data_IF_248798079222
#
_entry.id   IF_248798079222
#
_cell.length_a   1.000
_cell.length_b   1.000
_cell.length_c   1.000
_cell.angle_alpha   90.00
_cell.angle_beta   90.00
_cell.angle_gamma   90.00
#
_symmetry.space_group_name_H-M   'P 1'
#
loop_
_entity.id
_entity.type
_entity.pdbx_description
1 polymer ?
#
# COMPACT_ATOMS: atom_id res chain seq x y z
N UNK A 1 16.96 17.83 6.57
CA UNK A 1 16.03 16.79 5.37
C UNK A 1 15.45 16.01 5.81
N UNK A 2 13.94 16.15 5.69
CA UNK A 2 13.20 14.85 6.41
C UNK A 2 12.55 14.59 5.22
N UNK A 3 12.73 13.19 4.32
CA UNK A 3 12.02 12.20 3.36
C UNK A 3 11.37 11.27 3.89
N UNK A 4 10.18 11.45 3.05
CA UNK A 4 8.96 10.52 3.38
C UNK A 4 9.53 9.41 1.90
N UNK A 5 9.58 7.81 2.15
CA UNK A 5 9.54 6.81 1.56
C UNK A 5 8.36 6.00 1.42
N UNK A 6 7.55 5.65 0.50
CA UNK A 6 6.29 5.05 0.38
C UNK A 6 6.55 3.79 -0.81
N UNK A 7 6.82 2.49 -0.14
CA UNK A 7 6.78 1.17 -0.35
C UNK A 7 5.62 0.68 -0.94
N UNK A 8 5.56 0.21 -2.10
CA UNK A 8 3.96 0.14 -3.00
C UNK A 8 4.24 -0.69 -4.41
N UNK A 9 2.53 -1.06 -4.66
CA UNK A 9 3.20 -1.94 -5.69
C UNK A 9 2.03 -0.36 -6.73
N UNK A 10 1.74 0.40 -6.02
CA UNK A 10 0.98 1.66 -6.99
C UNK A 10 2.10 2.95 -7.15
N UNK A 11 3.59 2.54 -7.23
CA UNK A 11 4.29 3.59 -7.02
C UNK A 11 4.42 4.29 -8.33
N UNK A 12 4.13 3.48 -9.62
CA UNK A 12 3.92 4.30 -10.83
C UNK A 12 2.67 4.23 -11.17
N UNK A 13 1.51 3.68 -10.76
CA UNK A 13 0.35 3.32 -11.51
C UNK A 13 -0.63 3.01 -10.33
N UNK A 14 -1.44 4.28 -10.06
CA UNK A 14 -2.63 3.76 -9.62
C UNK A 14 -3.63 2.86 -9.64
N UNK A 15 -3.66 1.71 -9.61
CA UNK A 15 -4.92 0.14 -9.59
C UNK A 15 -5.37 0.13 -8.73
N UNK A 16 -5.36 0.97 -7.46
CA UNK A 16 -6.13 0.80 -6.03
C UNK A 16 -6.35 1.49 -4.95
N UNK A 17 -6.45 1.23 -3.79
CA UNK A 17 -6.78 2.36 -3.10
C UNK A 17 -6.05 2.65 -2.62
N UNK A 18 -4.77 2.43 -1.85
CA UNK A 18 -3.58 2.69 -2.00
C UNK A 18 -2.86 4.22 -2.58
N UNK A 19 -3.10 3.90 -4.09
CA UNK A 19 -2.29 4.91 -4.90
C UNK A 19 -3.69 6.49 -4.11
N UNK A 20 -4.97 5.87 -3.92
CA UNK A 20 -5.58 7.23 -4.22
C UNK A 20 -5.11 8.07 -2.35
N UNK A 21 -5.00 6.83 -1.62
CA UNK A 21 -4.14 7.34 -0.41
C UNK A 21 -2.99 8.55 -0.32
N UNK A 22 -1.93 7.49 -0.70
CA UNK A 22 -0.96 8.11 -1.63
C UNK A 22 -0.90 10.10 -2.12
N UNK A 23 -1.72 9.35 -3.23
CA UNK A 23 -2.35 10.88 -3.71
C UNK A 23 -2.59 12.43 -2.93
N UNK A 24 -3.54 11.47 -1.84
CA UNK A 24 -3.99 12.34 -0.94
C UNK A 24 -3.27 13.22 0.06
N UNK A 25 -2.35 12.30 0.67
CA UNK A 25 -1.39 12.48 1.59
C UNK A 25 -0.20 13.48 0.94
N UNK A 26 0.05 13.03 -0.16
CA UNK A 26 1.11 13.78 -1.28
C UNK A 26 1.15 15.17 -1.46
N UNK A 27 -0.73 15.45 -1.85
CA UNK A 27 -1.04 17.02 -2.54
C UNK A 27 -1.91 17.20 -1.36
N UNK A 28 -1.60 16.66 0.23
CA UNK A 28 -1.90 17.71 1.50
C UNK A 28 -1.23 18.80 1.86
N UNK A 29 -1.60 19.83 2.33
CA UNK A 29 -0.61 20.85 2.97
C UNK A 29 0.44 20.55 4.40
N UNK A 30 -0.71 19.59 5.29
CA UNK A 30 0.37 19.51 6.38
C UNK A 30 1.55 17.94 5.85
N UNK A 31 1.17 17.55 5.06
CA UNK A 31 2.21 16.47 4.57
C UNK A 31 3.40 17.11 3.94
N UNK A 32 2.98 18.10 3.02
CA UNK A 32 4.49 18.80 2.47
C UNK A 32 4.28 20.30 3.36
N UNK A 33 3.93 20.40 4.15
CA UNK A 33 4.98 21.21 4.46
C UNK A 33 5.88 20.24 6.31
N UNK A 34 5.86 19.08 6.36
CA UNK A 34 6.60 18.28 7.22
C UNK A 34 7.94 17.63 6.50
N UNK A 35 7.46 17.28 5.12
CA UNK A 35 8.43 16.16 4.39
C UNK A 35 8.64 16.85 3.32
N UNK A 36 10.44 17.27 3.27
CA UNK A 36 10.74 18.19 2.03
C UNK A 36 10.83 16.95 0.45
N UNK A 37 11.26 16.00 0.85
CA UNK A 37 11.42 15.25 -0.73
C UNK A 37 10.22 13.67 -0.09
N UNK A 38 9.63 13.65 -0.95
CA UNK A 38 8.71 12.09 -1.11
C UNK A 38 9.14 11.44 -2.40
N UNK A 39 9.88 10.00 -1.81
CA UNK A 39 10.21 8.71 -2.77
C UNK A 39 8.68 7.88 -2.91
N UNK A 40 8.63 7.13 -4.15
CA UNK A 40 7.49 6.20 -4.33
C UNK A 40 8.67 5.13 -4.90
N UNK A 41 8.37 4.24 -3.95
CA UNK A 41 9.46 2.89 -4.01
C UNK A 41 8.57 1.76 -4.41
N UNK A 42 8.84 0.87 -5.95
CA UNK A 42 8.41 0.10 -6.08
C UNK A 42 8.54 -1.22 -6.89
N UNK A 43 8.29 -2.10 -7.25
CA UNK A 43 8.87 -3.05 -9.02
C UNK A 43 8.97 -1.77 -10.15
N UNK A 44 9.29 -2.70 -10.93
CA UNK A 44 9.12 -2.18 -12.57
C UNK A 44 8.22 -3.80 -13.01
N UNK A 45 7.11 -3.34 -13.06
CA UNK A 45 6.30 -4.77 -13.41
C UNK A 45 6.37 -5.08 -15.07
N UNK A 46 6.52 -3.84 -15.92
CA UNK A 46 6.23 -3.73 -17.72
C UNK A 46 7.01 -2.43 -17.90
N UNK A 47 8.15 -2.97 -19.24
CA UNK A 47 8.35 -1.98 -19.84
C UNK A 47 7.89 -1.59 -21.06
N UNK A 48 6.58 -0.49 -20.36
CA UNK A 48 6.18 -0.14 -21.55
C UNK A 48 6.50 1.14 -21.76
N UNK A 49 5.98 1.96 -23.20
CA UNK A 49 6.57 2.57 -23.67
C UNK A 49 8.01 3.29 -23.98
N UNK A 50 8.49 4.37 -24.24
CA UNK A 50 10.06 4.83 -24.48
C UNK A 50 11.10 4.94 -23.33
N UNK A 51 12.10 5.11 -23.64
CA UNK A 51 12.67 5.47 -22.63
C UNK A 51 12.65 6.77 -21.77
N UNK A 52 12.37 7.69 -22.42
CA UNK A 52 11.47 9.02 -21.50
C UNK A 52 9.72 9.02 -21.19
N UNK A 53 9.06 7.81 -21.22
CA UNK A 53 7.90 7.08 -20.81
C UNK A 53 7.45 6.67 -20.39
N UNK A 54 8.76 6.09 -19.55
CA UNK A 54 8.93 4.76 -18.35
C UNK A 54 7.95 5.22 -17.37
N UNK A 55 8.04 6.41 -16.98
CA UNK A 55 7.01 6.80 -15.66
C UNK A 55 5.62 7.61 -16.04
N UNK A 56 4.81 7.39 -17.06
CA UNK A 56 3.89 7.50 -17.39
C UNK A 56 3.91 9.06 -17.79
N UNK A 57 2.41 9.55 -18.64
CA UNK A 57 1.95 10.69 -19.13
C UNK A 57 2.67 11.75 -18.02
N UNK A 58 2.47 11.51 -16.88
CA UNK A 58 2.73 13.01 -15.98
C UNK A 58 4.34 12.86 -15.44
N UNK A 59 5.18 11.87 -15.94
CA UNK A 59 6.37 11.63 -15.60
C UNK A 59 7.80 11.91 -16.24
N UNK A 60 8.59 12.20 -15.60
CA UNK A 60 9.72 12.38 -16.37
C UNK A 60 10.98 11.81 -16.26
N UNK A 61 11.05 11.03 -16.42
CA UNK A 61 12.16 10.26 -16.51
C UNK A 61 13.49 10.37 -16.54
N UNK A 62 14.41 10.57 -15.54
CA UNK A 62 16.11 11.15 -15.60
C UNK A 62 17.02 10.00 -15.62
N UNK A 63 16.65 8.77 -15.32
CA UNK A 63 17.41 7.34 -15.86
C UNK A 63 16.35 6.38 -15.69
N UNK A 64 16.88 5.50 -16.59
CA UNK A 64 16.78 4.31 -17.00
C UNK A 64 18.13 3.63 -17.47
N UNK A 65 18.19 2.74 -16.61
CA UNK A 65 19.70 1.81 -16.90
C UNK A 65 19.51 0.85 -17.96
N UNK A 66 18.69 -0.25 -18.17
CA UNK A 66 17.88 -1.09 -19.36
C UNK A 66 18.05 -0.40 -20.81
N UNK A 67 17.52 1.06 -20.75
CA UNK A 67 17.42 1.88 -21.65
C UNK A 67 18.73 2.57 -22.19
N UNK A 68 19.80 2.51 -21.16
CA UNK A 68 20.88 3.52 -21.06
C UNK A 68 20.37 4.76 -21.78
N UNK A 69 19.68 5.46 -21.05
CA UNK A 69 18.77 6.79 -20.82
C UNK A 69 19.48 7.41 -19.29
N UNK A 70 20.41 8.61 -19.76
CA UNK A 70 20.35 9.14 -18.41
C UNK A 70 20.38 11.11 -18.84
N UNK A 71 19.63 11.15 -18.09
CA UNK A 71 19.61 12.95 -18.45
C UNK A 71 20.25 13.75 -17.38
N UNK A 72 20.70 13.00 -16.46
CA UNK A 72 21.19 13.66 -15.04
C UNK A 72 22.45 13.09 -14.70
N UNK A 73 23.25 12.24 -15.31
CA UNK A 73 24.30 11.27 -14.50
C UNK A 73 24.34 10.61 -13.88
N UNK A 74 23.26 10.30 -13.49
CA UNK A 74 22.50 8.68 -12.51
C UNK A 74 23.71 7.82 -13.15
N UNK A 75 23.87 7.72 -14.06
CA UNK A 75 24.90 6.30 -14.07
C UNK A 75 25.72 6.30 -13.82
N UNK A 76 26.69 7.42 -12.86
CA UNK A 76 27.38 7.04 -12.14
C UNK A 76 27.07 6.78 -10.62
N UNK A 77 26.39 7.58 -10.06
CA UNK A 77 25.12 6.94 -8.89
C UNK A 77 25.51 5.62 -9.07
N UNK A 78 24.48 4.86 -9.59
CA UNK A 78 23.69 3.54 -9.52
C UNK A 78 24.82 2.59 -10.23
N UNK A 79 25.29 2.83 -11.17
CA UNK A 79 26.47 1.81 -11.99
C UNK A 79 26.82 0.56 -10.36
N UNK A 80 27.58 1.02 -9.59
CA UNK A 80 27.92 0.08 -8.74
C UNK A 80 26.94 -1.05 -7.81
N UNK A 81 25.85 -0.78 -7.76
CA UNK A 81 24.76 -1.00 -7.15
C UNK A 81 24.03 -2.11 -8.25
N UNK A 82 23.76 -1.74 -9.39
CA UNK A 82 23.72 -2.15 -10.66
C UNK A 82 24.09 -3.51 -10.93
N UNK A 83 25.48 -3.18 -11.12
CA UNK A 83 26.26 -4.19 -11.15
C UNK A 83 26.33 -5.55 -9.91
N UNK A 84 26.21 -4.84 -8.90
CA UNK A 84 26.44 -5.30 -7.54
C UNK A 84 25.21 -6.80 -7.55
N UNK A 85 24.12 -6.08 -8.06
CA UNK A 85 23.00 -6.61 -7.48
C UNK A 85 22.23 -7.48 -8.60
N UNK A 86 22.85 -7.33 -10.00
CA UNK A 86 22.33 -7.25 -11.32
C UNK A 86 20.80 -6.73 -11.65
N UNK A 87 20.59 -5.55 -11.11
CA UNK A 87 19.25 -5.40 -11.44
C UNK A 87 18.87 -3.75 -12.22
N UNK A 88 17.82 -3.71 -12.81
CA UNK A 88 17.90 -2.70 -13.66
C UNK A 88 16.54 -1.52 -12.95
N UNK A 89 17.03 -0.35 -13.24
CA UNK A 89 15.88 0.90 -12.48
C UNK A 89 15.63 1.95 -13.31
N UNK A 90 14.27 2.35 -13.28
CA UNK A 90 14.18 3.28 -13.60
C UNK A 90 13.81 4.66 -12.54
N UNK A 91 14.60 5.56 -12.78
CA UNK A 91 13.95 7.17 -11.58
C UNK A 91 13.89 8.24 -12.40
N UNK A 92 13.02 9.00 -11.85
CA UNK A 92 12.21 10.39 -11.82
C UNK A 92 11.83 10.76 -10.82
N UNK A 93 10.94 11.72 -11.74
CA UNK A 93 9.90 12.51 -10.99
C UNK A 93 8.55 12.60 -11.70
N UNK A 94 7.53 12.69 -10.95
CA UNK A 94 5.78 12.38 -11.51
C UNK A 94 5.24 13.78 -10.63
N UNK A 95 4.66 14.34 -11.77
CA UNK A 95 3.26 15.23 -10.83
C UNK A 95 1.88 14.13 -10.20
N UNK A 96 2.01 14.52 -9.37
CA UNK A 96 0.86 14.24 -8.35
C UNK A 96 -0.48 15.43 -8.37
N UNK A 97 -2.10 14.99 -8.92
CA UNK A 97 -2.73 15.87 -9.15
C UNK A 97 -4.04 15.02 -8.09
N UNK A 98 -4.40 16.02 -7.50
CA UNK A 98 -4.91 15.87 -6.45
C UNK A 98 -6.84 15.27 -7.33
N UNK A 99 -7.90 14.36 -6.95
CA UNK A 99 -8.33 14.08 -7.69
C UNK A 99 -9.83 14.88 -7.76
N UNK A 100 -10.06 15.30 -6.21
CA UNK A 100 -11.11 15.81 -6.27
C UNK A 100 -10.58 17.26 -6.10
N UNK A 101 -9.89 17.74 -6.01
CA UNK A 101 -9.12 19.23 -6.35
C UNK A 101 -7.80 19.31 -7.15
N UNK A 102 -8.24 19.16 -8.78
CA UNK A 102 -7.47 19.36 -9.82
C UNK A 102 -6.16 20.61 -9.03
N UNK A 103 -6.50 21.65 -8.55
CA UNK A 103 -5.62 23.01 -7.87
C UNK A 103 -4.20 22.25 -6.90
N UNK A 104 -4.62 20.92 -6.45
CA UNK A 104 -3.88 20.67 -5.12
C UNK A 104 -2.80 19.86 -5.86
N UNK A 105 -1.76 20.25 -6.25
CA UNK A 105 -0.54 19.31 -6.93
C UNK A 105 0.35 19.56 -6.31
N UNK A 106 1.61 18.62 -6.66
CA UNK A 106 3.34 18.23 -6.07
C UNK A 106 3.90 17.46 -6.85
N UNK A 107 4.73 17.80 -6.62
CA UNK A 107 5.85 16.58 -7.52
C UNK A 107 6.64 15.54 -6.30
N UNK A 108 6.39 14.20 -6.55
CA UNK A 108 7.61 13.48 -6.08
C UNK A 108 8.30 12.59 -6.82
N UNK A 109 9.27 12.08 -6.19
CA UNK A 109 10.08 11.36 -6.90
C UNK A 109 9.40 9.82 -7.01
N UNK A 110 10.35 9.14 -8.35
CA UNK A 110 9.83 7.85 -7.95
C UNK A 110 11.13 6.96 -8.61
N UNK A 111 11.21 6.03 -7.79
CA UNK A 111 12.25 4.48 -8.12
C UNK A 111 11.97 3.16 -8.36
N UNK A 112 11.71 3.13 -9.56
CA UNK A 112 11.39 1.32 -10.07
C UNK A 112 12.71 0.93 -10.19
N UNK A 113 12.37 -0.61 -9.22
CA UNK A 113 13.27 -1.92 -9.47
C UNK A 113 12.59 -2.54 -10.12
N UNK A 114 13.82 -3.26 -11.58
CA UNK A 114 14.00 -4.09 -12.06
C UNK A 114 14.74 -5.54 -11.60
N UNK A 115 13.96 -6.97 -10.71
CA UNK A 115 14.81 -7.49 -10.28
C UNK A 115 14.74 -8.98 -10.78
N UNK A 116 14.01 -9.25 -12.01
CA UNK A 116 13.86 -10.26 -12.88
C UNK A 116 15.25 -11.21 -12.88
N UNK A 117 16.63 -10.55 -13.25
CA UNK A 117 17.30 -10.84 -13.08
C UNK A 117 18.58 -10.77 -12.19
N UNK A 118 18.06 -10.47 -10.80
CA UNK A 118 19.18 -10.42 -9.96
C UNK A 118 19.60 -11.65 -9.53
N UNK A 119 21.12 -11.49 -8.67
CA UNK A 119 21.58 -12.75 -8.45
C UNK A 119 21.08 -13.63 -7.50
N UNK A 120 20.89 -14.93 -7.83
CA UNK A 120 20.33 -15.78 -7.25
C UNK A 120 21.36 -16.01 -6.29
N UNK A 121 22.58 -15.90 -6.09
CA UNK A 121 23.25 -16.63 -4.56
C UNK A 121 23.01 -14.98 -3.57
N UNK A 122 22.93 -14.00 -3.82
CA UNK A 122 22.64 -12.37 -3.33
C UNK A 122 21.21 -13.12 -2.43
N UNK A 123 20.54 -13.48 -3.83
CA UNK A 123 18.60 -13.58 -3.00
C UNK A 123 18.67 -14.63 -1.76
N UNK A 124 19.41 -15.74 -2.21
CA UNK A 124 19.66 -16.57 -0.89
C UNK A 124 20.08 -16.40 0.11
N UNK A 125 20.93 -15.69 -0.04
CA UNK A 125 22.08 -15.10 1.59
C UNK A 125 21.02 -14.30 1.84
N UNK A 126 20.78 -13.16 1.40
CA UNK A 126 19.40 -13.07 1.89
C UNK A 126 18.32 -13.33 2.90
N UNK A 127 17.94 -14.53 2.07
CA UNK A 127 16.53 -15.26 2.41
C UNK A 127 17.05 -15.85 3.48
N UNK A 128 18.52 -16.34 3.84
CA UNK A 128 19.03 -16.99 5.18
C UNK A 128 19.17 -15.69 6.23
N UNK A 129 19.45 -15.18 5.72
CA UNK A 129 19.46 -13.49 6.81
C UNK A 129 18.35 -13.37 7.41
N UNK A 130 16.67 -13.10 6.52
CA UNK A 130 15.67 -13.27 7.01
C UNK A 130 15.18 -14.26 8.03
N UNK A 131 15.77 -16.00 7.41
CA UNK A 131 15.15 -16.43 8.39
C UNK A 131 15.99 -16.43 9.85
N UNK A 132 17.14 -16.44 9.59
CA UNK A 132 17.97 -16.36 10.73
C UNK A 132 17.74 -15.37 11.86
N UNK A 133 17.21 -14.28 11.68
CA UNK A 133 17.25 -12.70 11.62
C UNK A 133 15.61 -12.59 12.93
N UNK A 134 14.64 -12.99 11.59
CA UNK A 134 13.31 -12.57 11.74
C UNK A 134 12.24 -14.31 11.77
N UNK A 135 12.39 -15.30 11.29
CA UNK A 135 11.98 -16.70 11.41
C UNK A 135 11.12 -16.51 10.53
N UNK A 136 11.60 -15.84 9.15
CA UNK A 136 10.56 -15.78 7.96
C UNK A 136 10.94 -17.10 6.64
N UNK A 137 10.62 -18.13 6.54
CA UNK A 137 10.71 -19.23 6.13
C UNK A 137 10.63 -18.82 4.36
N UNK A 138 11.08 -18.10 3.38
CA UNK A 138 11.17 -18.38 2.33
C UNK A 138 11.08 -18.97 1.67
N UNK A 139 11.47 -20.51 2.10
CA UNK A 139 11.16 -21.65 1.27
C UNK A 139 9.83 -22.15 1.23
N UNK A 140 9.20 -21.66 1.82
CA UNK A 140 7.87 -21.87 1.87
C UNK A 140 6.94 -21.36 0.71
N UNK A 141 7.45 -20.18 0.08
CA UNK A 141 7.22 -19.09 -0.49
C UNK A 141 7.72 -18.77 -1.60
N UNK A 142 8.72 -19.00 -2.01
CA UNK A 142 9.54 -19.25 -3.17
C UNK A 142 9.07 -19.10 -4.34
N UNK A 143 7.65 -19.85 -4.70
CA UNK A 143 7.21 -19.77 -5.97
C UNK A 143 6.01 -19.06 -5.96
N UNK A 144 5.80 -18.43 -5.06
CA UNK A 144 4.87 -16.99 -5.22
C UNK A 144 5.56 -15.81 -6.16
N UNK A 145 5.61 -15.62 -7.07
CA UNK A 145 5.99 -14.02 -7.74
C UNK A 145 6.13 -13.14 -6.91
N UNK A 146 4.81 -12.94 -6.33
CA UNK A 146 4.63 -11.74 -5.63
C UNK A 146 5.49 -11.64 -4.48
N UNK A 147 5.74 -12.73 -4.16
CA UNK A 147 6.46 -12.71 -2.45
C UNK A 147 7.67 -12.51 -2.65
N UNK A 148 7.95 -13.25 -4.17
CA UNK A 148 9.52 -12.59 -4.49
C UNK A 148 10.13 -11.20 -5.10
N UNK A 149 8.81 -10.98 -5.24
CA UNK A 149 9.01 -9.41 -5.60
C UNK A 149 9.27 -8.56 -4.96
N UNK A 150 8.47 -8.55 -3.85
CA UNK A 150 8.95 -7.72 -2.74
C UNK A 150 9.85 -7.68 -1.84
N UNK A 151 10.33 -9.27 -1.79
CA UNK A 151 11.58 -9.78 -1.01
C UNK A 151 12.66 -8.91 -2.02
N UNK A 152 12.48 -9.48 -2.92
CA UNK A 152 13.75 -8.95 -3.87
C UNK A 152 13.99 -7.20 -4.41
N UNK A 153 13.21 -6.46 -4.23
CA UNK A 153 13.30 -5.07 -3.85
C UNK A 153 13.86 -4.78 -2.36
N UNK A 154 13.53 -5.12 -1.35
CA UNK A 154 14.14 -5.09 -0.22
C UNK A 154 15.35 -5.37 -0.26
N UNK A 155 16.19 -5.92 -0.60
CA UNK A 155 17.99 -6.14 -0.91
C UNK A 155 18.53 -5.25 -0.81
N UNK A 156 18.45 -4.36 -2.24
CA UNK A 156 18.92 -3.16 -2.24
C UNK A 156 18.70 -1.93 -1.86
N UNK A 157 17.53 -1.71 -0.87
CA UNK A 157 16.58 -0.71 -0.83
C UNK A 157 17.55 0.34 0.21
N UNK A 158 18.42 0.11 1.66
CA UNK A 158 19.16 0.74 2.17
C UNK A 158 20.34 1.51 1.07
N UNK A 159 21.06 1.04 0.62
CA UNK A 159 22.22 1.48 -0.14
C UNK A 159 21.52 2.25 -1.62
N UNK A 160 20.24 2.35 -1.75
CA UNK A 160 19.85 2.79 -2.71
C UNK A 160 19.57 4.64 -2.38
N UNK A 161 18.83 4.27 -1.70
CA UNK A 161 18.05 5.60 -0.53
C UNK A 161 19.30 6.11 0.09
N UNK A 162 20.36 5.59 0.41
CA UNK A 162 21.45 6.40 0.94
C UNK A 162 22.39 7.18 -0.35
N UNK A 163 22.43 6.55 -1.60
CA UNK A 163 22.73 6.97 -2.84
C UNK A 163 21.95 8.59 -3.18
N UNK A 164 20.47 8.29 -2.92
CA UNK A 164 19.57 9.31 -3.33
C UNK A 164 19.75 10.13 -2.22
N UNK A 165 19.40 10.03 -1.54
CA UNK A 165 19.48 11.38 -0.18
C UNK A 165 20.40 11.21 1.15
N UNK A 166 21.78 11.20 0.92
CA UNK A 166 23.14 11.21 1.49
C UNK A 166 22.95 12.28 2.82
N UNK A 167 22.49 13.51 2.46
CA UNK A 167 22.03 14.65 3.33
C UNK A 167 20.90 14.67 4.36
N UNK A 168 19.86 13.28 3.95
CA UNK A 168 18.77 13.33 5.04
C UNK A 168 18.57 13.51 6.28
N UNK A 169 18.47 14.34 7.29
CA UNK A 169 18.63 14.01 8.47
C UNK A 169 17.66 12.72 9.20
N UNK A 170 16.29 12.58 8.77
CA UNK A 170 15.61 11.63 8.91
C UNK A 170 15.04 11.08 7.99
N UNK A 171 14.38 9.62 7.74
CA UNK A 171 13.82 9.46 6.68
C UNK A 171 12.56 8.16 7.49
N UNK A 172 11.02 8.25 6.83
CA UNK A 172 10.17 7.78 7.26
C UNK A 172 10.04 6.56 6.02
N UNK A 173 10.18 5.39 6.33
CA UNK A 173 9.90 4.70 6.01
C UNK A 173 8.40 4.29 5.96
N UNK A 174 7.70 4.25 5.04
CA UNK A 174 6.33 3.73 4.91
C UNK A 174 6.01 2.19 4.16
N UNK A 175 5.61 1.23 5.06
CA UNK A 175 5.61 -0.05 4.02
C UNK A 175 4.07 0.09 4.20
N UNK A 176 3.52 0.01 2.95
CA UNK A 176 1.99 -0.12 2.29
C UNK A 176 1.78 -1.36 2.12
N UNK A 177 0.69 -2.13 3.31
CA UNK A 177 1.14 -3.35 3.04
C UNK A 177 1.98 -4.31 3.49
N UNK A 178 1.80 -5.88 3.51
CA UNK A 178 3.10 -6.50 3.11
C UNK A 178 3.99 -6.11 2.31
N UNK A 179 3.86 -5.45 0.75
CA UNK A 179 4.85 -5.11 0.31
C UNK A 179 5.81 -4.18 0.51
N UNK A 180 5.58 -3.15 1.54
CA UNK A 180 7.03 -3.15 1.93
C UNK A 180 7.53 -3.58 3.43
N UNK A 181 7.10 -4.52 3.77
CA UNK A 181 7.93 -4.83 5.31
C UNK A 181 8.94 -5.57 4.87
N UNK A 182 9.61 -6.21 3.78
CA UNK A 182 10.84 -6.92 3.38
C UNK A 182 11.91 -5.44 3.48
N UNK A 183 11.06 -4.21 2.40
CA UNK A 183 13.10 -3.28 3.04
C UNK A 183 12.63 -2.84 4.00
N UNK A 184 11.59 -2.83 4.72
CA UNK A 184 11.85 -1.92 6.09
C UNK A 184 12.88 -3.33 7.44
N UNK A 185 12.40 -4.47 7.07
CA UNK A 185 13.08 -5.14 7.37
C UNK A 185 14.51 -5.53 7.01
N UNK A 186 14.85 -5.60 5.71
CA UNK A 186 16.40 -5.39 5.43
C UNK A 186 17.23 -3.98 5.93
N UNK A 187 16.49 -3.11 6.28
CA UNK A 187 16.83 -1.97 6.95
C UNK A 187 17.75 -2.51 8.06
N UNK A 188 17.32 -3.48 8.94
CA UNK A 188 17.72 -4.03 10.28
C UNK A 188 19.06 -4.78 10.07
N UNK A 189 18.89 -5.55 8.61
CA UNK A 189 20.15 -6.05 8.39
C UNK A 189 21.52 -5.69 7.96
N UNK A 190 21.22 -4.42 7.58
CA UNK A 190 22.53 -3.46 6.81
C UNK A 190 23.31 -2.91 8.04
N UNK A 191 24.99 -2.89 8.12
CA UNK A 191 25.24 -2.04 9.08
C UNK A 191 25.01 -0.58 8.94
N UNK A 192 24.82 0.08 7.86
CA UNK A 192 24.66 1.13 7.82
C UNK A 192 23.49 2.12 8.22
N UNK A 193 22.39 1.28 8.74
CA UNK A 193 20.96 1.54 9.55
C UNK A 193 21.70 2.10 11.03
N UNK A 194 20.93 3.51 10.67
CA UNK A 194 20.76 4.02 12.06
C UNK A 194 19.15 4.18 12.21
N UNK A 195 18.68 3.73 13.87
CA UNK A 195 17.19 3.95 14.00
C UNK A 195 16.83 5.02 14.42
N UNK A 196 18.07 6.15 15.08
CA UNK A 196 17.68 7.69 15.21
C UNK A 196 17.03 8.01 13.55
N UNK A 197 18.06 8.33 12.66
CA UNK A 197 17.74 8.29 11.72
C UNK A 197 16.39 7.73 10.44
N UNK A 198 16.72 6.43 10.55
CA UNK A 198 15.35 5.55 10.18
C UNK A 198 14.29 5.36 10.94
N UNK A 199 13.06 5.91 10.64
CA UNK A 199 11.49 5.67 10.87
C UNK A 199 10.70 4.35 9.97
N UNK A 200 10.89 3.48 11.24
CA UNK A 200 10.19 2.17 9.93
C UNK A 200 8.44 2.09 10.09
N UNK A 201 7.21 2.22 9.19
CA UNK A 201 6.37 2.68 9.41
C UNK A 201 5.30 1.28 8.55
N UNK A 202 4.78 0.65 9.22
CA UNK A 202 3.82 -0.12 8.49
C UNK A 202 2.41 0.32 8.66
N UNK A 203 1.78 0.19 7.42
CA UNK A 203 0.59 1.23 6.85
C UNK A 203 -0.66 0.53 6.57
N UNK A 204 -1.19 -0.60 7.57
CA UNK A 204 -2.22 -1.12 7.91
C UNK A 204 -2.93 -0.58 6.81
N UNK A 205 -3.58 -0.90 5.63
CA UNK A 205 -5.26 -0.53 5.00
C UNK A 205 -5.74 -2.03 5.05
N UNK A 206 -5.65 -2.87 5.65
CA UNK A 206 -6.30 -4.18 6.02
C UNK A 206 -5.26 -5.03 6.57
N UNK A 207 -6.13 -6.04 7.53
CA UNK A 207 -5.10 -7.26 7.63
C UNK A 207 -5.20 -8.35 7.06
N UNK A 208 -4.60 -8.33 6.17
CA UNK A 208 -4.56 -9.67 4.90
C UNK A 208 -5.01 -11.05 5.69
N UNK A 209 -4.82 -11.69 6.54
CA UNK A 209 -5.06 -13.21 6.58
C UNK A 209 -7.10 -12.57 7.72
N UNK A 210 -7.08 -11.53 7.78
CA UNK A 210 -8.60 -11.54 8.52
C UNK A 210 -9.75 -11.51 7.15
N UNK A 211 -8.98 -10.65 6.06
CA UNK A 211 -10.03 -10.79 5.31
C UNK A 211 -10.11 -12.49 4.15
N UNK A 212 -9.22 -12.91 3.77
CA UNK A 212 -9.14 -14.22 3.74
C UNK A 212 -10.26 -15.48 4.56
N UNK A 213 -10.21 -14.88 6.11
CA UNK A 213 -10.97 -15.62 6.93
C UNK A 213 -12.12 -15.48 6.66
N UNK A 214 -12.55 -13.74 6.71
CA UNK A 214 -14.19 -13.18 6.44
C UNK A 214 -14.99 -13.59 5.34
N UNK A 215 -13.99 -13.49 4.66
CA UNK A 215 -14.48 -14.37 3.08
C UNK A 215 -14.71 -15.96 2.80
N UNK A 216 -14.04 -16.49 3.68
CA UNK A 216 -14.56 -17.94 4.16
C UNK A 216 -15.63 -18.23 4.81
N UNK A 217 -15.33 -17.46 5.68
CA UNK A 217 -16.18 -17.96 6.58
C UNK A 217 -17.85 -17.83 7.12
N UNK A 218 -18.52 -18.89 7.05
CA UNK A 218 -20.32 -18.41 7.43
C UNK A 218 -20.49 -17.71 7.92
N UNK A 219 -21.46 -16.51 7.52
CA UNK A 219 -21.92 -15.39 7.61
C UNK A 219 -21.01 -14.11 7.64
N UNK A 220 -19.96 -14.17 7.47
CA UNK A 220 -19.13 -13.25 6.69
C UNK A 220 -18.20 -12.54 7.95
N UNK A 221 -19.06 -11.38 7.78
CA UNK A 221 -18.27 -10.36 8.70
C UNK A 221 -18.41 -10.39 10.10
N UNK A 222 -20.09 -10.83 10.13
CA UNK A 222 -21.18 -10.79 11.04
C UNK A 222 -20.51 -11.87 12.25
N UNK A 223 -20.27 -13.25 11.72
CA UNK A 223 -19.78 -13.73 12.17
C UNK A 223 -18.33 -13.66 12.85
N UNK A 224 -17.41 -13.28 11.76
CA UNK A 224 -15.70 -13.02 12.26
C UNK A 224 -15.58 -11.98 13.68
N UNK A 225 -16.35 -10.78 13.54
CA UNK A 225 -16.31 -9.51 14.26
C UNK A 225 -16.78 -10.13 16.00
N UNK A 226 -17.94 -11.07 15.29
CA UNK A 226 -18.69 -11.29 17.35
C UNK A 226 -17.53 -12.59 17.80
N UNK A 227 -16.53 -13.39 17.01
CA UNK A 227 -15.49 -14.58 17.31
C UNK A 227 -14.54 -13.40 17.81
N UNK A 228 -14.17 -12.42 17.35
CA UNK A 228 -13.09 -11.60 17.40
C UNK A 228 -13.76 -11.41 18.51
N UNK A 229 -14.42 -10.70 19.20
CA UNK A 229 -15.05 -9.90 20.60
C UNK A 229 -15.05 -11.44 21.82
N UNK A 230 -14.87 -12.44 21.12
CA UNK A 230 -15.16 -13.50 22.11
C UNK A 230 -13.66 -13.58 22.30
N UNK A 231 -12.90 -13.41 21.51
CA UNK A 231 -11.58 -14.12 21.22
C UNK A 231 -10.86 -13.31 22.63
N UNK A 232 -11.18 -11.82 22.14
CA UNK A 232 -10.40 -10.62 23.55
C UNK A 232 -11.14 -10.84 24.39
N UNK A 233 -12.51 -11.29 25.01
CA UNK A 233 -12.78 -11.80 26.33
C UNK A 233 -11.95 -12.29 26.99
N UNK A 234 -12.14 -13.70 26.00
CA UNK A 234 -10.97 -15.29 26.55
C UNK A 234 -9.36 -15.10 26.43
N UNK A 235 -9.06 -13.89 26.01
CA UNK A 235 -7.52 -13.73 25.75
C UNK A 235 -6.98 -14.64 24.16
N UNK A 236 -8.01 -15.36 23.80
CA UNK A 236 -7.46 -15.50 22.50
C UNK A 236 -7.04 -15.37 20.81
N UNK A 237 -6.04 -15.57 20.89
CA UNK A 237 -5.15 -15.02 19.53
C UNK A 237 -6.49 -15.36 18.00
N UNK A 238 -6.02 -14.67 17.09
CA UNK A 238 -6.81 -15.09 15.72
C UNK A 238 -6.25 -16.80 15.41
N UNK A 239 -5.24 -16.54 15.50
CA UNK A 239 -4.51 -18.46 15.27
C UNK A 239 -5.13 -19.02 16.49
N UNK A 240 -4.92 -19.36 17.41
CA UNK A 240 -5.87 -19.90 18.45
C UNK A 240 -7.25 -20.14 18.06
N UNK A 241 -8.15 -19.41 17.35
CA UNK A 241 -9.43 -19.85 16.67
C UNK A 241 -9.55 -20.76 15.74
N UNK A 242 -9.12 -19.54 14.44
CA UNK A 242 -8.93 -20.12 13.09
C UNK A 242 -7.49 -21.05 12.76
N UNK A 243 -6.49 -21.31 13.77
CA UNK A 243 -5.05 -22.03 12.56
C UNK A 243 -4.41 -21.42 12.61
N UNK A 244 -3.16 -21.47 12.23
CA UNK A 244 -2.55 -20.71 11.65
C UNK A 244 -2.46 -20.82 10.53
N UNK A 245 -2.31 -19.39 9.95
CA UNK A 245 -2.22 -18.57 8.65
C UNK A 245 -1.06 -18.80 7.71
N UNK A 246 0.14 -19.17 8.53
CA UNK A 246 1.36 -18.89 7.56
C UNK A 246 1.96 -19.82 6.43
N UNK A 247 0.66 -20.71 5.83
CA UNK A 247 0.11 -21.27 4.58
C UNK A 247 0.41 -19.95 3.55
N UNK A 248 0.14 -18.74 3.96
CA UNK A 248 0.12 -17.53 2.85
C UNK A 248 1.26 -16.45 3.91
N UNK A 249 2.59 -16.49 2.34
CA UNK A 249 3.32 -15.11 2.91
C UNK A 249 3.07 -14.01 3.85
N UNK A 250 1.73 -13.46 3.09
CA UNK A 250 1.68 -11.99 4.08
C UNK A 250 1.62 -12.28 5.15
N UNK A 251 0.56 -12.79 5.90
CA UNK A 251 0.46 -13.65 7.41
C UNK A 251 1.83 -13.05 8.21
N UNK A 252 2.88 -14.18 7.84
CA UNK A 252 4.39 -14.04 8.56
C UNK A 252 4.70 -12.05 8.44
N UNK A 253 4.67 -12.09 7.42
CA UNK A 253 5.06 -10.52 6.75
C UNK A 253 4.42 -9.56 7.92
N UNK A 254 3.27 -9.71 7.73
CA UNK A 254 2.31 -8.86 8.53
C UNK A 254 2.46 -9.02 9.66
N UNK A 255 2.71 -9.68 10.81
CA UNK A 255 2.81 -10.23 11.92
C UNK A 255 4.57 -9.32 12.23
N UNK A 256 5.25 -9.38 11.31
CA UNK A 256 6.71 -8.95 11.57
C UNK A 256 6.41 -7.24 11.22
N UNK A 257 5.64 -6.56 11.19
CA UNK A 257 5.43 -5.05 11.57
C UNK A 257 5.53 -4.85 12.60
N UNK A 258 5.03 -5.74 14.00
CA UNK A 258 5.74 -5.34 15.10
C UNK A 258 7.09 -5.06 15.70
N UNK A 259 7.89 -5.41 14.93
CA UNK A 259 9.33 -4.89 15.18
C UNK A 259 9.27 -3.70 14.80
N UNK A 260 8.79 -2.92 13.90
CA UNK A 260 8.62 -1.76 13.40
C UNK A 260 8.53 -0.49 14.49
N UNK A 261 8.81 0.69 14.14
CA UNK A 261 8.64 1.67 15.13
C UNK A 261 7.20 2.48 15.31
N UNK A 262 6.32 2.44 14.36
CA UNK A 262 4.86 2.57 14.45
C UNK A 262 3.94 2.03 13.38
N UNK A 263 2.34 1.06 14.18
CA UNK A 263 1.88 0.88 13.12
C UNK A 263 0.95 1.54 12.57
N UNK A 264 0.56 2.41 11.46
CA UNK A 264 -0.74 2.78 10.85
C UNK A 264 -1.77 2.23 10.80
N UNK A 265 -2.81 2.04 11.43
CA UNK A 265 -4.11 1.31 11.20
C UNK A 265 -5.04 2.47 10.45
N UNK A 266 -5.67 2.24 9.60
CA UNK A 266 -6.27 3.04 8.67
C UNK A 266 -8.19 2.92 9.14
N UNK A 267 -8.28 2.47 10.18
CA UNK A 267 -9.39 2.68 11.06
C UNK A 267 -9.72 1.77 12.05
N UNK A 268 -10.33 1.45 13.14
CA UNK A 268 -10.93 1.17 14.65
C UNK A 268 -10.82 -0.43 14.57
N UNK A 269 -11.60 -0.81 13.38
CA UNK A 269 -11.65 -2.23 12.85
C UNK A 269 -10.18 -2.76 12.74
N UNK A 270 -9.59 -2.36 11.97
CA UNK A 270 -8.17 -2.61 11.57
C UNK A 270 -7.42 -2.90 12.68
N UNK A 271 -7.10 -1.68 13.46
CA UNK A 271 -6.71 -2.02 15.02
C UNK A 271 -6.99 -3.18 15.97
N UNK A 272 -8.25 -3.38 15.93
CA UNK A 272 -9.29 -4.34 16.35
C UNK A 272 -8.25 -5.64 16.11
N UNK A 273 -8.46 -6.14 14.36
CA UNK A 273 -7.78 -7.25 13.71
C UNK A 273 -6.12 -7.25 13.90
N UNK A 274 -5.82 -6.64 14.03
CA UNK A 274 -4.48 -6.31 14.35
C UNK A 274 -4.10 -6.94 15.38
N UNK A 275 -5.05 -6.31 16.45
CA UNK A 275 -4.11 -6.79 17.90
C UNK A 275 -4.64 -8.16 18.73
N UNK A 276 -6.15 -8.49 17.39
CA UNK A 276 -6.21 -9.82 17.52
C UNK A 276 -5.51 -10.96 16.52
N UNK A 277 -4.78 -10.19 15.57
CA UNK A 277 -3.73 -11.23 14.71
C UNK A 277 -2.75 -11.35 15.77
N UNK A 278 -1.72 -10.53 16.40
CA UNK A 278 -0.74 -9.96 17.19
C UNK A 278 -0.83 -9.60 18.43
N UNK A 279 -1.49 -10.32 18.96
CA UNK A 279 -2.08 -9.96 20.42
C UNK A 279 -0.80 -9.31 21.66
N UNK A 280 0.60 -9.66 21.05
CA UNK A 280 1.61 -9.51 21.79
C UNK A 280 1.98 -8.18 21.19
N UNK A 281 1.63 -7.02 20.69
CA UNK A 281 2.03 -6.30 20.47
C UNK A 281 1.53 -5.04 21.47
N UNK A 282 2.77 -3.80 21.50
CA UNK A 282 2.40 -3.40 22.08
C UNK A 282 1.44 -1.51 22.01
N UNK A 283 0.40 -1.37 22.43
CA UNK A 283 -0.83 -0.88 22.13
C UNK A 283 -0.13 0.30 21.82
N UNK A 284 0.94 1.31 22.08
CA UNK A 284 1.15 2.64 21.78
C UNK A 284 2.08 2.76 20.54
N UNK A 285 2.22 1.18 20.15
CA UNK A 285 2.67 1.04 18.27
C UNK A 285 1.82 1.38 16.96
N UNK A 286 0.41 0.80 17.88
CA UNK A 286 -0.94 1.22 16.85
C UNK A 286 -1.03 2.50 16.86
N UNK A 287 -2.02 3.24 15.97
CA UNK A 287 -1.70 4.52 15.66
C UNK A 287 -3.04 4.39 14.71
N UNK A 288 -4.03 4.73 15.05
CA UNK A 288 -5.48 4.94 14.03
C UNK A 288 -5.12 6.12 13.12
N UNK A 289 -5.11 5.91 11.58
CA UNK A 289 -4.88 6.86 10.60
C UNK A 289 -5.60 6.77 9.74
N UNK A 290 -6.63 8.03 9.63
CA UNK A 290 -8.40 7.48 8.73
C UNK A 290 -7.73 7.91 7.33
N UNK A 291 -8.21 7.31 6.69
CA UNK A 291 -8.17 7.54 5.00
C UNK A 291 -8.81 9.09 4.69
N UNK A 292 -8.02 10.28 4.62
CA UNK A 292 -9.17 11.53 4.43
C UNK A 292 -9.12 11.45 2.63
N UNK A 293 -10.61 12.49 2.20
CA UNK A 293 -10.57 13.00 1.17
C UNK A 293 -10.56 14.06 1.19
N UNK A 294 -10.35 14.92 -0.22
CA UNK A 294 -10.52 16.06 -0.57
C UNK A 294 -12.71 16.44 -0.28
N UNK A 295 -12.61 17.11 0.41
CA UNK A 295 -14.08 17.85 -0.23
C UNK A 295 -14.39 19.13 -0.04
N UNK A 296 -13.02 19.99 -0.61
CA UNK A 296 -13.31 21.54 -0.71
C UNK A 296 -13.57 21.97 -2.46
N UNK A 297 -13.71 21.05 -3.25
CA UNK A 297 -13.91 21.38 -4.61
C UNK A 297 -15.59 21.55 -5.31
N UNK A 298 -16.21 20.63 -4.25
CA UNK A 298 -17.85 20.40 -5.04
C UNK A 298 -18.97 21.30 -3.78
N UNK A 299 -19.54 21.79 -4.49
CA UNK A 299 -20.89 22.59 -3.91
C UNK A 299 -21.93 21.98 -4.41
N UNK A 300 -22.64 22.10 -3.13
CA UNK A 300 -23.85 21.79 -2.92
C UNK A 300 -24.96 22.21 -4.46
N UNK A 301 -24.56 22.68 -5.17
CA UNK A 301 -25.47 23.15 -6.20
C UNK A 301 -24.53 21.73 -7.23
N UNK A 302 -23.76 22.10 -7.25
CA UNK A 302 -22.70 20.70 -8.37
C UNK A 302 -23.62 19.35 -8.09
N UNK A 303 -23.70 19.17 -6.69
CA UNK A 303 -24.37 18.10 -6.09
C UNK A 303 -25.82 18.22 -6.69
N UNK A 304 -26.38 19.00 -6.45
CA UNK A 304 -28.39 19.21 -6.95
C UNK A 304 -28.19 18.94 -8.69
N UNK A 305 -27.30 19.58 -9.49
CA UNK A 305 -27.29 19.32 -10.87
C UNK A 305 -26.93 18.03 -11.16
N UNK A 306 -26.13 17.40 -10.46
CA UNK A 306 -25.04 15.88 -11.02
C UNK A 306 -26.66 14.81 -10.57
N UNK A 307 -27.06 15.38 -9.91
CA UNK A 307 -28.42 14.21 -8.99
C UNK A 307 -29.71 14.56 -10.49
N UNK A 308 -29.73 15.88 -10.82
CA UNK A 308 -30.65 15.90 -11.56
C UNK A 308 -30.82 15.17 -13.09
N UNK A 309 -29.71 15.55 -14.07
CA UNK A 309 -28.51 14.56 -14.82
C UNK A 309 -29.04 12.75 -14.63
N UNK A 310 -28.90 12.38 -13.51
CA UNK A 310 -29.12 11.27 -12.91
C UNK A 310 -30.64 10.69 -13.52
N UNK A 311 -31.77 11.87 -12.38
CA UNK A 311 -33.25 11.42 -13.13
C UNK A 311 -33.74 11.62 -14.05
N UNK A 312 -32.66 12.53 -14.66
CA UNK A 312 -33.29 13.02 -16.38
C UNK A 312 -33.28 11.63 -17.14
N UNK A 313 -31.66 11.28 -17.29
CA UNK A 313 -31.40 9.71 -17.81
C UNK A 313 -32.44 8.73 -17.74
N UNK A 314 -32.98 8.39 -16.03
CA UNK A 314 -33.26 7.49 -15.51
C UNK A 314 -35.00 7.57 -15.88
N UNK A 315 -35.03 8.68 -15.80
CA UNK A 315 -36.86 8.96 -16.34
C UNK A 315 -36.84 9.07 -17.76
N UNK A 316 -36.08 9.62 -18.85
CA UNK A 316 -36.20 9.26 -20.43
C UNK A 316 -35.90 7.60 -20.79
N UNK A 317 -35.07 6.74 -20.07
CA UNK A 317 -34.99 5.16 -20.19
C UNK A 317 -35.57 4.05 -19.90
N UNK A 318 -36.39 4.47 -18.72
CA UNK A 318 -37.35 3.74 -17.89
C UNK A 318 -38.81 3.64 -17.91
N UNK A 319 -38.95 5.49 -18.74
CA UNK A 319 -40.77 5.88 -18.04
C UNK A 319 -41.11 6.15 -16.97
N UNK A 320 -40.31 6.33 -16.01
CA UNK A 320 -40.72 6.82 -15.12
C UNK A 320 -41.23 8.50 -14.41
N UNK A 321 -42.12 8.67 -13.71
CA UNK A 321 -42.84 9.90 -13.67
C UNK A 321 -41.85 10.49 -12.57
N UNK A 322 -41.74 10.32 -11.94
CA UNK A 322 -41.06 10.71 -10.61
C UNK A 322 -39.97 9.82 -9.85
N UNK A 323 -38.76 9.98 -9.54
CA UNK A 323 -37.60 9.55 -8.61
C UNK A 323 -37.50 9.96 -7.36
N UNK A 324 -37.94 9.82 -6.48
CA UNK A 324 -37.84 10.04 -4.83
C UNK A 324 -36.69 10.02 -4.45
N UNK A 325 -35.81 9.05 -4.48
CA UNK A 325 -34.99 8.13 -3.24
C UNK A 325 -33.81 7.63 -4.80
N UNK A 326 -33.03 8.05 -4.54
CA UNK A 326 -31.49 7.03 -5.29
C UNK A 326 -31.05 6.15 -4.02
N UNK A 327 -30.59 4.79 -4.16
CA UNK A 327 -29.79 4.18 -3.11
C UNK A 327 -28.62 3.51 -4.20
N UNK A 328 -27.84 4.16 -3.82
CA UNK A 328 -25.93 3.68 -4.73
C UNK A 328 -25.62 2.71 -3.78
N UNK A 329 -24.86 1.46 -4.45
CA UNK A 329 -24.08 0.79 -3.71
C UNK A 329 -22.72 0.72 -5.07
N UNK A 330 -21.96 1.55 -4.65
CA UNK A 330 -20.72 1.40 -5.94
C UNK A 330 -19.42 1.05 -5.55
N UNK A 331 -18.68 -0.17 -6.03
CA UNK A 331 -17.80 -1.06 -5.23
C UNK A 331 -17.31 -2.02 -6.10
N UNK A 332 -16.16 -2.78 -5.73
CA UNK A 332 -15.45 -3.92 -6.60
C UNK A 332 -16.30 -4.92 -6.25
N UNK A 333 -16.95 -5.83 -7.18
CA UNK A 333 -17.48 -7.15 -7.52
C UNK A 333 -16.77 -7.90 -6.38
N UNK A 334 -16.65 -8.20 -5.25
CA UNK A 334 -16.48 -9.20 -4.15
C UNK A 334 -17.17 -9.08 -3.53
N UNK A 335 -17.46 -10.21 -2.17
CA UNK A 335 -18.41 -10.75 -1.14
C UNK A 335 -17.84 -9.76 -0.21
N UNK A 336 -16.80 -9.36 0.51
CA UNK A 336 -16.55 -8.41 1.22
C UNK A 336 -17.07 -6.77 1.25
N UNK A 337 -17.72 -6.83 0.06
CA UNK A 337 -18.65 -5.43 -0.21
C UNK A 337 -19.77 -5.20 0.22
N UNK A 338 -20.63 -6.56 0.65
CA UNK A 338 -21.70 -6.55 1.18
C UNK A 338 -22.88 -6.41 -0.13
N UNK A 339 -22.49 -6.67 -1.14
CA UNK A 339 -24.33 -5.67 -2.44
C UNK A 339 -25.04 -7.05 -2.17
N UNK A 340 -24.91 -8.52 -1.77
CA UNK A 340 -25.52 -9.68 -0.98
C UNK A 340 -26.72 -8.65 -0.09
N UNK A 341 -26.48 -8.07 0.89
CA UNK A 341 -27.57 -7.25 1.54
C UNK A 341 -28.03 -6.66 1.22
N UNK A 342 -27.32 -5.42 0.42
CA UNK A 342 -28.37 -4.94 -0.49
C UNK A 342 -29.42 -5.52 -0.88
N UNK A 343 -29.51 -6.92 -1.91
CA UNK A 343 -30.38 -7.16 -1.99
C UNK A 343 -31.42 -7.80 -1.21
N UNK A 344 -31.01 -8.33 0.15
CA UNK A 344 -31.54 -8.83 0.90
C UNK A 344 -32.92 -7.36 1.49
N UNK A 345 -31.83 -6.07 1.73
CA UNK A 345 -32.58 -4.90 2.31
C UNK A 345 -33.69 -4.76 1.51
N UNK A 346 -33.18 -4.33 0.19
CA UNK A 346 -33.87 -4.31 -1.03
C UNK A 346 -35.29 -4.94 -1.07
N UNK A 347 -35.50 -6.67 -0.44
CA UNK A 347 -36.38 -7.49 -0.70
C UNK A 347 -37.47 -6.74 0.31
N UNK A 348 -36.39 -7.07 1.65
CA UNK A 348 -37.45 -5.84 2.48
C UNK A 348 -38.71 -4.64 2.12
N UNK A 349 -37.20 -3.82 1.85
CA UNK A 349 -38.38 -2.62 1.47
C UNK A 349 -39.43 -2.66 0.43
N UNK A 350 -39.50 -3.77 -0.78
CA UNK A 350 -40.30 -3.53 -1.55
C UNK A 350 -41.49 -4.64 -0.46
N UNK A 351 -41.34 -4.75 0.49
CA UNK A 351 -42.85 -5.32 0.96
C UNK A 351 -43.57 -4.35 1.96
N UNK A 352 -42.74 -3.18 2.21
CA UNK A 352 -42.90 -2.12 2.87
C UNK A 352 -43.61 -1.00 2.04
N UNK A 353 -43.25 -0.76 1.26
CA UNK A 353 -43.87 0.22 -0.02
C UNK A 353 -44.41 -0.52 -1.02
#
# INVERSE_FOLDING_TARGET
MRVAIHITHEALYKVGGIGEVINQLCTSSPYLSFFDKTLLYGPIFEYIGSPSTRLGKDGTVFYSSKDLYDTKNFSQLFKHLLEKYNIDIVYGERKIVNELNPQKTSVVEVLLIDITHMNKEIINFFKYLFWENFGLPSDKYEQDWDYEQYFRIGIPYLELISLLYPSAEEIFHFAHEYMGIPSLLSLELNPGFKSKKHKRIFYAHEVAPVRRIVENLGGADISFYNILEFGKKEGLSLESIFGSQDDWYRTPLVKLAKRFDKIFAVGDWVVEEYKFLCPDVSPEKIVTVYNATSSDHYSLEDKLKSQEKIKCSIKNKFGFSEIDIFITHVCRLVKSKGIWRDFFLLFYLDNLF
#
